data_IF_130063208906
#
_entry.id   IF_130063208906
#
_cell.length_a   1.000
_cell.length_b   1.000
_cell.length_c   1.000
_cell.angle_alpha   90.00
_cell.angle_beta   90.00
_cell.angle_gamma   90.00
#
_symmetry.space_group_name_H-M   'P 1'
#
loop_
_entity.id
_entity.type
_entity.pdbx_description
1 polymer ?
#
# COMPACT_ATOMS: atom_id res chain seq x y z
N UNK A 1 7.51 9.36 16.79
CA UNK A 1 7.81 8.52 15.96
C UNK A 1 6.21 8.59 15.33
N UNK A 2 6.49 8.04 13.98
CA UNK A 2 5.42 8.04 13.26
C UNK A 2 4.28 6.98 13.40
N UNK A 3 2.71 6.63 13.40
CA UNK A 3 2.01 5.64 14.17
C UNK A 3 2.12 4.61 12.75
N UNK A 4 1.91 3.81 12.97
CA UNK A 4 2.03 2.88 11.84
C UNK A 4 1.06 2.25 11.81
N UNK A 5 0.10 2.43 10.07
CA UNK A 5 -1.45 1.70 10.20
C UNK A 5 -0.48 0.32 8.86
N UNK A 6 -1.97 -0.63 8.79
CA UNK A 6 -1.79 -1.12 7.88
C UNK A 6 -2.64 -0.55 6.76
N UNK A 7 -2.77 -0.69 5.69
CA UNK A 7 -3.69 -0.39 4.77
C UNK A 7 -3.91 -1.55 3.69
N UNK A 8 -5.33 -2.16 3.25
CA UNK A 8 -6.39 -3.09 2.42
C UNK A 8 -5.57 -2.22 1.59
N UNK A 9 -4.47 -2.84 0.41
CA UNK A 9 -4.25 -2.25 -0.38
C UNK A 9 -3.91 -2.99 -1.64
N UNK A 10 -5.29 -2.61 -2.86
CA UNK A 10 -5.78 -3.26 -4.23
C UNK A 10 -4.29 -3.44 -5.36
N UNK A 11 -3.99 -1.88 -5.02
CA UNK A 11 -2.54 -1.61 -6.33
C UNK A 11 -3.58 -0.91 -7.28
N UNK A 12 -5.07 -0.47 -6.98
CA UNK A 12 -5.67 0.17 -7.80
C UNK A 12 -4.81 1.66 -7.39
N UNK A 13 -5.62 2.56 -8.70
CA UNK A 13 -5.63 4.37 -8.49
C UNK A 13 -5.57 4.44 -7.22
N UNK A 14 -6.65 4.43 -6.60
CA UNK A 14 -7.44 4.94 -5.66
C UNK A 14 -6.24 4.56 -4.55
N UNK A 15 -5.97 3.41 -4.02
CA UNK A 15 -5.55 3.03 -2.94
C UNK A 15 -3.86 3.02 -2.79
N UNK A 16 -3.45 3.72 -3.76
CA UNK A 16 -1.90 4.33 -4.36
C UNK A 16 -2.05 5.63 -3.75
N UNK A 17 -3.38 6.40 -4.47
CA UNK A 17 -3.52 7.85 -3.57
C UNK A 17 -3.49 7.84 -2.23
N UNK A 18 -4.40 7.01 -1.97
CA UNK A 18 -4.61 6.85 -0.36
C UNK A 18 -3.52 6.32 0.64
N UNK A 19 -2.22 5.16 0.05
CA UNK A 19 -0.84 5.67 0.36
C UNK A 19 -0.26 6.73 0.67
N UNK A 20 -0.02 7.67 -0.10
CA UNK A 20 0.47 8.66 -0.42
C UNK A 20 -0.16 9.84 0.62
N UNK A 21 -1.45 9.97 0.39
CA UNK A 21 -2.49 11.30 1.34
C UNK A 21 -2.42 10.45 2.92
N UNK A 22 -2.18 9.53 3.43
CA UNK A 22 -1.93 8.93 4.34
C UNK A 22 -0.85 9.06 5.23
N UNK A 23 0.80 9.22 4.31
CA UNK A 23 1.84 9.27 4.45
C UNK A 23 1.84 11.14 4.65
N UNK A 24 1.54 11.57 3.54
CA UNK A 24 1.74 12.98 3.72
C UNK A 24 0.68 13.91 4.80
N UNK A 25 -0.55 13.60 4.22
CA UNK A 25 -1.54 14.34 5.24
C UNK A 25 -1.23 13.50 6.82
N UNK A 26 -1.69 12.76 6.95
CA UNK A 26 -1.88 12.07 7.75
C UNK A 26 -0.67 11.70 8.87
N UNK A 27 0.44 11.84 8.27
CA UNK A 27 1.65 11.74 9.22
C UNK A 27 1.91 9.96 9.59
N UNK A 28 1.28 8.85 9.53
CA UNK A 28 1.72 7.50 9.86
C UNK A 28 2.36 7.02 8.47
N UNK A 29 2.86 5.79 8.85
CA UNK A 29 4.25 5.65 8.32
C UNK A 29 3.14 3.85 7.80
N UNK A 30 2.74 3.81 6.50
CA UNK A 30 1.99 2.77 5.86
C UNK A 30 2.72 1.60 5.55
N UNK A 31 1.86 0.42 6.15
CA UNK A 31 2.26 -0.71 5.43
C UNK A 31 1.26 -1.43 4.11
N UNK A 32 1.54 -1.65 3.40
CA UNK A 32 0.30 -1.72 2.22
C UNK A 32 0.52 -3.26 2.37
N UNK A 33 -0.83 -3.95 2.86
CA UNK A 33 -1.56 -5.70 2.38
C UNK A 33 -2.11 -5.69 1.48
N UNK A 34 -1.46 -6.43 0.62
CA UNK A 34 -2.71 -7.33 -0.18
C UNK A 34 -2.82 -8.61 -0.20
N UNK A 35 -4.25 -9.46 -0.25
CA UNK A 35 -3.86 -10.29 -0.02
C UNK A 35 -5.17 -11.54 -1.48
N UNK A 36 -4.39 -12.36 -1.78
CA UNK A 36 -4.41 -12.89 -3.05
C UNK A 36 -6.23 -14.10 -2.71
N UNK A 37 -7.06 -13.62 -3.20
CA UNK A 37 -8.31 -14.10 -2.67
C UNK A 37 -8.80 -15.01 -4.75
N UNK A 38 -7.46 -15.05 -5.14
CA UNK A 38 -8.13 -15.64 -6.41
C UNK A 38 -7.90 -14.65 -7.71
N UNK A 39 -7.54 -13.47 -7.65
CA UNK A 39 -7.04 -12.48 -8.57
C UNK A 39 -5.57 -12.68 -9.30
N UNK A 40 -5.85 -12.65 -10.14
CA UNK A 40 -4.83 -12.75 -11.03
C UNK A 40 -3.81 -11.54 -11.39
N UNK A 41 -3.73 -10.73 -10.50
CA UNK A 41 -3.12 -9.34 -10.26
C UNK A 41 -1.53 -9.53 -9.82
N UNK A 42 -0.43 -9.24 -10.87
CA UNK A 42 0.75 -9.24 -11.08
C UNK A 42 1.32 -8.77 -9.66
N UNK A 43 1.91 -9.35 -8.57
CA UNK A 43 2.58 -9.19 -6.86
C UNK A 43 3.34 -7.83 -7.56
N UNK A 44 4.24 -8.24 -8.51
CA UNK A 44 5.73 -6.91 -8.70
C UNK A 44 5.10 -5.83 -9.03
N UNK A 45 3.61 -5.90 -10.07
CA UNK A 45 3.43 -4.56 -10.31
C UNK A 45 2.96 -3.58 -8.87
N UNK A 46 1.99 -4.18 -8.08
CA UNK A 46 1.24 -3.96 -6.84
C UNK A 46 2.29 -3.39 -5.93
N UNK A 47 3.70 -4.46 -6.05
CA UNK A 47 4.77 -3.81 -5.10
C UNK A 47 4.82 -2.89 -5.37
N UNK A 48 5.28 -2.44 -6.52
CA UNK A 48 5.94 -1.23 -7.37
C UNK A 48 5.46 -0.05 -7.19
N UNK A 49 3.99 -0.03 -7.38
CA UNK A 49 3.11 0.81 -7.20
C UNK A 49 3.20 1.16 -5.75
N UNK A 50 3.05 0.26 -4.84
CA UNK A 50 2.81 1.04 -3.45
C UNK A 50 3.74 1.92 -2.90
N UNK A 51 5.27 0.88 -2.92
CA UNK A 51 6.47 1.63 -2.87
C UNK A 51 6.81 3.04 -3.04
N UNK A 52 6.22 3.55 -4.77
CA UNK A 52 6.31 4.06 -5.54
C UNK A 52 5.54 5.69 -4.89
N UNK A 53 4.29 5.16 -4.08
CA UNK A 53 3.07 5.35 -3.55
C UNK A 53 3.69 6.23 -2.26
N UNK A 54 4.98 5.39 -1.66
CA UNK A 54 5.55 6.10 0.05
C UNK A 54 4.90 5.14 0.65
N UNK A 55 4.68 3.71 0.71
CA UNK A 55 4.97 2.41 1.48
C UNK A 55 5.98 2.33 2.18
N UNK A 56 6.28 2.59 3.78
CA UNK A 56 6.90 1.76 4.24
C UNK A 56 7.26 0.22 3.70
N UNK A 57 6.51 -0.23 3.67
CA UNK A 57 6.58 -1.80 3.29
C UNK A 57 5.36 -2.45 2.68
N UNK A 58 5.84 -3.43 2.04
CA UNK A 58 4.55 -4.32 0.59
C UNK A 58 4.82 -5.80 1.44
N UNK A 59 3.03 -6.40 1.78
CA UNK A 59 3.17 -7.27 2.06
C UNK A 59 1.83 -7.86 1.52
N UNK A 60 2.48 -9.26 0.72
CA UNK A 60 1.77 -10.35 0.15
C UNK A 60 1.02 -11.32 0.88
N UNK A 61 -0.03 -11.86 0.53
CA UNK A 61 -0.66 -13.11 1.53
C UNK A 61 -1.31 -13.60 0.58
#
# INVERSE_FOLDING_TARGET
MAEKIVLAYSGGLDTSVAVRWLKEEGGYEVIALTVDVGMQRQREEAQSRALTAGAAKFVWR
#
